data_IF_669120026778
#
_entry.id   IF_669120026778
#
_cell.length_a   1.000
_cell.length_b   1.000
_cell.length_c   1.000
_cell.angle_alpha   90.00
_cell.angle_beta   90.00
_cell.angle_gamma   90.00
#
_symmetry.space_group_name_H-M   'P 1'
#
loop_
_entity.id
_entity.type
_entity.pdbx_description
1 polymer ?
#
# COMPACT_ATOMS: atom_id res chain seq x y z
N UNK A 1 -22.39 14.39 1.55
CA UNK A 1 -21.33 14.63 2.92
C UNK A 1 -20.50 13.24 3.44
N UNK A 2 -21.23 12.35 3.69
CA UNK A 2 -19.92 10.94 3.74
C UNK A 2 -19.18 10.77 2.76
N UNK A 3 -18.94 10.65 1.66
CA UNK A 3 -18.08 11.01 0.51
C UNK A 3 -16.66 11.90 0.95
N UNK A 4 -17.13 13.06 1.73
CA UNK A 4 -16.26 14.24 1.83
C UNK A 4 -15.51 13.63 3.17
N UNK A 5 -16.19 13.49 4.11
CA UNK A 5 -15.48 12.64 4.74
C UNK A 5 -14.68 11.47 5.17
N UNK A 6 -15.08 10.71 4.39
CA UNK A 6 -14.01 9.69 3.53
C UNK A 6 -13.43 9.69 3.00
N UNK A 7 -13.08 10.82 1.99
CA UNK A 7 -11.67 11.56 1.76
C UNK A 7 -11.19 12.15 2.47
N UNK A 8 -11.41 12.48 3.19
CA UNK A 8 -11.05 13.54 4.35
C UNK A 8 -9.66 12.86 5.14
N UNK A 9 -10.51 11.61 5.45
CA UNK A 9 -9.78 10.43 6.65
C UNK A 9 -8.49 10.12 5.55
N UNK A 10 -9.10 9.77 4.40
CA UNK A 10 -7.75 9.36 3.61
C UNK A 10 -6.06 10.00 3.17
N UNK A 11 -6.28 11.33 3.62
CA UNK A 11 -5.54 11.99 3.34
C UNK A 11 -4.74 12.04 4.21
N UNK A 12 -3.48 12.11 3.70
CA UNK A 12 -2.47 12.18 5.21
C UNK A 12 -2.15 13.61 5.72
N UNK A 13 -1.21 14.11 6.75
CA UNK A 13 -1.16 15.46 7.32
C UNK A 13 -0.77 16.32 6.37
N UNK A 14 -0.02 15.61 5.42
CA UNK A 14 0.57 17.00 4.66
C UNK A 14 -0.27 17.27 3.34
N UNK A 15 -0.57 16.46 2.67
CA UNK A 15 -1.72 16.41 1.97
C UNK A 15 -2.63 17.21 1.66
N UNK A 16 -3.60 16.74 3.17
CA UNK A 16 -4.36 17.85 4.15
C UNK A 16 -4.23 19.30 4.52
N UNK A 17 -2.75 19.49 4.76
CA UNK A 17 -2.63 20.64 4.79
C UNK A 17 -2.14 21.31 3.51
N UNK A 18 -1.66 20.80 2.17
CA UNK A 18 -1.70 21.13 0.43
C UNK A 18 -3.00 21.71 0.40
N UNK A 19 -4.13 20.40 0.21
CA UNK A 19 -5.39 20.89 -0.03
C UNK A 19 -5.81 21.99 0.72
N UNK A 20 -6.02 22.45 1.94
CA UNK A 20 -6.40 23.41 2.52
C UNK A 20 -5.67 24.46 2.23
N UNK A 21 -4.23 25.42 2.35
CA UNK A 21 -3.73 25.84 1.49
C UNK A 21 -3.63 26.45 0.57
N UNK A 22 -3.81 25.40 -1.00
CA UNK A 22 -4.37 25.48 -1.94
C UNK A 22 -5.34 26.13 -2.11
N UNK A 23 -6.70 25.66 -1.75
CA UNK A 23 -8.13 25.90 -1.70
C UNK A 23 -8.03 27.51 -1.15
N UNK A 24 -7.55 27.50 0.21
CA UNK A 24 -7.71 29.12 0.40
C UNK A 24 -7.16 29.81 -0.49
N UNK A 25 -6.02 30.01 -1.16
CA UNK A 25 -5.00 30.50 -1.90
C UNK A 25 -5.85 30.68 -3.46
N UNK A 26 -6.80 29.83 -3.94
CA UNK A 26 -7.52 29.77 -5.06
C UNK A 26 -8.89 30.46 -5.28
N UNK A 27 -9.10 30.48 -3.83
CA UNK A 27 -10.32 31.21 -3.50
C UNK A 27 -9.91 32.45 -3.26
N UNK A 28 -9.08 33.14 -2.68
CA UNK A 28 -8.51 34.38 -2.61
C UNK A 28 -8.45 35.00 -3.99
N UNK A 29 -7.61 34.39 -5.17
CA UNK A 29 -7.31 34.78 -6.44
C UNK A 29 -8.97 34.73 -7.08
N UNK A 30 -10.32 34.07 -7.09
CA UNK A 30 -11.43 34.08 -7.24
C UNK A 30 -12.16 35.44 -7.07
N UNK A 31 -12.04 35.30 -5.49
CA UNK A 31 -12.44 36.96 -5.45
C UNK A 31 -11.69 38.35 -5.76
N UNK A 32 -10.28 38.08 -6.04
CA UNK A 32 -9.42 39.59 -6.57
C UNK A 32 -9.95 39.41 -8.34
N UNK A 33 -10.72 38.76 -8.48
CA UNK A 33 -10.77 38.48 -10.02
C UNK A 33 -9.92 37.76 -11.25
N UNK A 34 -8.85 37.24 -10.41
CA UNK A 34 -7.85 36.53 -10.98
C UNK A 34 -7.74 35.30 -11.39
N UNK A 35 -9.09 34.78 -11.65
CA UNK A 35 -9.07 33.28 -12.04
C UNK A 35 -7.90 32.75 -12.79
N UNK A 36 -7.50 32.91 -13.25
CA UNK A 36 -6.20 32.79 -14.30
C UNK A 36 -5.38 31.46 -13.19
N UNK A 37 -4.93 32.53 -12.23
CA UNK A 37 -4.11 32.26 -10.78
C UNK A 37 -4.67 31.14 -9.99
N UNK A 38 -5.89 31.04 -9.98
CA UNK A 38 -6.65 30.05 -9.16
C UNK A 38 -6.84 28.74 -10.03
N UNK A 39 -6.23 28.38 -11.39
CA UNK A 39 -5.99 27.09 -11.71
C UNK A 39 -4.84 27.05 -11.57
N UNK A 40 -3.87 27.78 -11.70
CA UNK A 40 -2.17 27.80 -11.60
C UNK A 40 -2.36 26.91 -10.17
N UNK A 41 -3.08 27.91 -9.23
CA UNK A 41 -2.82 26.94 -7.92
C UNK A 41 -3.45 25.54 -7.87
N UNK A 42 -4.50 24.97 -8.29
CA UNK A 42 -5.32 24.07 -8.03
C UNK A 42 -4.48 23.24 -9.06
N UNK A 43 -3.38 23.08 -10.13
CA UNK A 43 -2.66 22.39 -11.02
C UNK A 43 -1.58 21.99 -10.23
N UNK A 44 -1.11 23.09 -9.36
CA UNK A 44 -0.15 22.91 -8.40
C UNK A 44 -0.02 21.69 -7.49
N UNK A 45 -0.99 22.21 -7.09
CA UNK A 45 -2.11 21.61 -5.77
C UNK A 45 -2.12 20.20 -6.29
N UNK A 46 -2.12 20.00 -7.10
CA UNK A 46 -2.25 18.46 -7.96
C UNK A 46 -1.26 17.32 -8.01
N UNK A 47 -0.22 18.43 -8.85
CA UNK A 47 0.76 17.74 -8.88
C UNK A 47 1.57 17.77 -7.60
N UNK A 48 1.92 18.36 -6.51
CA UNK A 48 2.62 18.42 -5.54
C UNK A 48 1.52 17.07 -4.30
N UNK A 49 0.65 16.90 -4.86
CA UNK A 49 -0.24 15.48 -4.06
C UNK A 49 0.49 14.13 -4.65
N UNK A 50 0.44 14.41 -5.94
CA UNK A 50 0.82 13.17 -6.90
C UNK A 50 2.25 12.58 -6.36
N UNK A 51 3.31 13.77 -6.48
CA UNK A 51 4.39 13.46 -6.54
C UNK A 51 4.75 13.13 -5.01
N UNK A 52 3.92 13.85 -3.82
CA UNK A 52 4.70 13.88 -2.36
C UNK A 52 4.05 11.83 -2.89
N UNK A 53 2.93 12.13 -2.46
CA UNK A 53 2.30 9.98 -2.93
C UNK A 53 3.20 9.08 -4.02
N UNK A 54 3.31 9.42 -4.73
CA UNK A 54 4.62 8.52 -5.36
C UNK A 54 5.87 8.63 -4.54
N UNK A 55 6.59 9.80 -3.75
CA UNK A 55 7.88 9.38 -3.28
C UNK A 55 7.65 8.36 -2.31
N UNK A 56 6.27 8.76 -1.29
CA UNK A 56 6.36 8.26 -0.20
C UNK A 56 5.87 6.15 -0.57
N UNK A 57 5.01 6.49 -1.74
CA UNK A 57 5.23 4.55 -1.89
C UNK A 57 6.27 4.26 -2.49
N UNK A 58 6.88 5.03 -2.86
CA UNK A 58 8.43 4.26 -3.47
C UNK A 58 9.42 4.07 -2.23
N UNK A 59 9.32 5.22 -1.28
CA UNK A 59 9.89 4.82 0.27
C UNK A 59 9.66 3.68 1.22
N UNK A 60 8.18 3.55 0.94
CA UNK A 60 7.56 2.77 2.03
C UNK A 60 7.69 1.22 0.94
N UNK A 61 8.08 0.81 -0.45
CA UNK A 61 8.16 -0.27 -0.93
C UNK A 61 9.76 -0.39 -0.80
N UNK A 62 10.33 0.71 -1.01
CA UNK A 62 11.87 0.07 -0.55
C UNK A 62 12.32 -0.19 0.69
N UNK A 63 11.51 -0.35 1.82
CA UNK A 63 11.76 -0.05 3.35
C UNK A 63 11.12 -1.61 3.50
N UNK A 64 10.03 -2.20 3.06
CA UNK A 64 8.66 -3.00 3.73
C UNK A 64 8.23 -3.87 2.04
N UNK A 65 9.21 -3.55 0.95
CA UNK A 65 8.60 -4.24 0.02
C UNK A 65 9.20 -5.59 -0.02
N UNK A 66 9.73 -6.56 0.43
CA UNK A 66 10.73 -7.43 0.26
C UNK A 66 9.77 -8.42 0.53
N UNK A 67 9.65 -9.22 -0.99
CA UNK A 67 8.73 -10.42 -0.74
C UNK A 67 9.72 -11.64 -0.29
N UNK A 68 9.42 -12.33 0.19
CA UNK A 68 9.99 -13.70 0.80
C UNK A 68 9.65 -14.62 0.30
N UNK A 69 9.88 -15.78 -0.62
CA UNK A 69 9.43 -16.77 -1.42
C UNK A 69 9.75 -17.79 -0.74
N UNK A 70 8.75 -18.43 -0.52
CA UNK A 70 9.13 -20.16 0.23
C UNK A 70 9.84 -20.81 -0.95
N UNK A 71 10.85 -21.38 -0.92
CA UNK A 71 11.69 -22.51 -1.62
C UNK A 71 11.15 -23.86 -1.45
N UNK A 72 11.33 -24.73 -1.96
CA UNK A 72 10.95 -26.12 -1.62
C UNK A 72 11.93 -26.85 -0.87
N UNK A 73 13.25 -26.56 -0.78
CA UNK A 73 14.28 -26.66 0.55
C UNK A 73 13.94 -25.71 2.10
N UNK A 74 12.42 -25.14 2.10
CA UNK A 74 12.70 -24.42 3.40
C UNK A 74 13.33 -23.21 3.56
N UNK A 75 14.68 -22.89 2.69
CA UNK A 75 14.98 -21.31 2.82
C UNK A 75 13.59 -20.44 2.21
N UNK A 76 13.98 -19.04 2.53
CA UNK A 76 13.54 -17.69 2.13
C UNK A 76 14.45 -16.85 1.26
N UNK A 77 13.54 -16.84 -0.29
CA UNK A 77 14.51 -15.76 -1.17
C UNK A 77 13.58 -14.76 -1.52
N UNK A 78 14.37 -13.67 -1.37
CA UNK A 78 14.10 -12.48 -0.78
C UNK A 78 14.19 -11.72 -2.33
N UNK A 79 12.67 -11.15 -3.06
CA UNK A 79 12.50 -10.56 -3.63
C UNK A 79 12.05 -9.35 -3.27
N UNK A 80 12.05 -7.61 -4.78
CA UNK A 80 11.71 -6.78 -3.75
C UNK A 80 10.13 -6.98 -4.80
N UNK A 81 9.27 -6.05 -3.99
CA UNK A 81 7.83 -6.38 -4.70
C UNK A 81 8.03 -5.10 -6.58
N UNK A 82 8.71 -4.52 -6.45
CA UNK A 82 9.26 -4.02 -7.97
C UNK A 82 9.74 -4.85 -8.59
N UNK A 83 10.43 -5.77 -8.06
CA UNK A 83 11.40 -6.63 -9.28
C UNK A 83 10.48 -7.92 -9.66
N UNK A 84 9.34 -8.18 -8.73
CA UNK A 84 8.34 -9.04 -8.86
C UNK A 84 7.60 -8.37 -9.96
N UNK A 85 6.92 -7.37 -9.57
CA UNK A 85 5.83 -6.53 -10.97
C UNK A 85 6.44 -6.05 -12.02
N UNK A 86 7.89 -5.79 -11.82
CA UNK A 86 8.52 -6.20 -13.48
C UNK A 86 8.35 -7.02 -14.11
N UNK A 87 8.72 -8.56 -13.85
CA UNK A 87 8.50 -9.65 -13.89
C UNK A 87 7.07 -9.90 -14.36
N UNK A 88 6.26 -9.88 -13.65
CA UNK A 88 4.76 -10.21 -13.75
C UNK A 88 4.26 -9.38 -15.12
N UNK A 89 4.46 -7.85 -15.74
CA UNK A 89 4.35 -7.05 -16.21
C UNK A 89 4.58 -7.68 -17.82
N UNK A 90 5.94 -8.39 -17.75
CA UNK A 90 6.62 -9.13 -18.62
C UNK A 90 6.09 -10.29 -19.00
N UNK A 91 4.84 -10.57 -18.26
CA UNK A 91 4.70 -12.20 -18.74
C UNK A 91 5.31 -12.82 -18.13
N UNK A 92 6.01 -12.89 -16.78
CA UNK A 92 6.00 -14.28 -15.79
C UNK A 92 4.82 -14.51 -14.75
N UNK A 93 3.62 -14.25 -15.05
CA UNK A 93 2.36 -14.67 -14.30
C UNK A 93 2.52 -16.19 -14.01
N UNK A 94 3.22 -16.62 -14.77
CA UNK A 94 3.19 -18.42 -14.70
C UNK A 94 4.47 -18.82 -13.68
N UNK A 95 5.42 -17.91 -13.28
CA UNK A 95 6.61 -18.18 -12.93
C UNK A 95 6.02 -17.69 -11.11
N UNK A 96 5.26 -16.73 -10.63
CA UNK A 96 4.88 -16.52 -9.53
C UNK A 96 3.44 -16.59 -9.13
N UNK A 97 2.87 -16.96 -9.88
CA UNK A 97 1.47 -17.32 -9.34
C UNK A 97 1.12 -18.38 -8.52
N UNK A 98 0.58 -18.10 -7.65
CA UNK A 98 0.36 -19.55 -7.02
C UNK A 98 1.78 -19.63 -5.88
N UNK A 99 2.99 -19.09 -5.81
CA UNK A 99 3.62 -19.59 -4.80
C UNK A 99 3.58 -18.74 -3.50
N UNK A 100 3.69 -19.22 -2.46
CA UNK A 100 3.68 -19.29 -0.94
C UNK A 100 4.95 -17.95 -0.94
N UNK A 101 4.14 -17.17 -0.55
CA UNK A 101 5.24 -15.85 -0.10
C UNK A 101 4.98 -15.31 1.73
N UNK A 102 6.10 -15.06 2.10
CA UNK A 102 5.48 -14.06 3.33
C UNK A 102 6.57 -12.31 3.03
N UNK A 103 5.26 -11.58 3.53
CA UNK A 103 5.71 -10.16 3.77
C UNK A 103 5.55 -10.04 5.00
N UNK A 104 6.55 -8.86 5.48
CA UNK A 104 7.06 -8.34 6.50
C UNK A 104 6.86 -6.58 6.21
N UNK A 105 5.82 -5.80 7.39
CA UNK A 105 5.37 -4.44 7.38
C UNK A 105 4.92 -4.23 8.67
N UNK A 106 4.64 -3.09 8.58
CA UNK A 106 4.04 -2.22 9.71
C UNK A 106 2.58 -2.43 9.00
N UNK A 107 1.67 -2.49 10.42
CA UNK A 107 0.06 -2.67 9.93
C UNK A 107 -0.43 -1.30 9.77
N UNK A 108 -1.07 -1.35 8.99
CA UNK A 108 -1.55 0.04 8.62
C UNK A 108 -3.58 -0.08 8.96
N UNK A 109 -4.42 -0.93 8.01
CA UNK A 109 -5.58 -1.31 8.44
C UNK A 109 -5.98 -2.62 7.48
N UNK A 110 -7.57 -3.13 8.01
CA UNK A 110 -7.94 -3.41 7.11
C UNK A 110 -9.15 -2.86 6.67
N UNK A 111 -9.06 -3.25 5.53
CA UNK A 111 -10.73 -2.80 4.90
C UNK A 111 -11.62 -3.47 4.09
N UNK A 112 -12.93 -3.77 4.07
CA UNK A 112 -13.62 -4.26 3.23
C UNK A 112 -12.98 -6.11 2.76
N UNK A 113 -12.46 -6.46 3.78
CA UNK A 113 -11.59 -7.99 3.87
C UNK A 113 -10.16 -7.58 3.09
N UNK A 114 -9.82 -6.50 2.99
CA UNK A 114 -8.47 -6.26 2.04
C UNK A 114 -7.46 -5.79 3.36
N UNK A 115 -6.21 -6.07 3.18
CA UNK A 115 -5.20 -5.20 4.44
C UNK A 115 -4.31 -4.40 3.56
N UNK A 116 -4.12 -3.20 3.71
CA UNK A 116 -3.42 -2.47 3.12
C UNK A 116 -2.05 -2.23 3.44
N UNK A 117 -1.19 -2.46 2.69
CA UNK A 117 0.02 -2.24 2.88
C UNK A 117 0.53 -0.75 2.64
N UNK A 118 0.23 0.03 2.50
CA UNK A 118 0.01 1.28 2.13
C UNK A 118 1.70 1.53 0.98
N UNK A 119 1.76 0.62 0.35
CA UNK A 119 3.02 0.42 -1.13
C UNK A 119 2.53 -0.20 -2.27
N UNK A 120 0.82 -0.19 -2.14
CA UNK A 120 0.74 -0.87 -3.23
C UNK A 120 0.64 -2.35 -3.53
N UNK A 121 0.64 -2.69 -2.66
CA UNK A 121 0.63 -4.64 -2.44
C UNK A 121 -0.36 -4.81 -1.80
N UNK A 122 -1.70 -5.22 -2.28
CA UNK A 122 -2.69 -5.46 -1.00
C UNK A 122 -2.78 -6.93 -0.52
N UNK A 123 -3.10 -6.75 0.26
CA UNK A 123 -3.57 -8.66 1.13
C UNK A 123 -5.03 -8.87 1.74
N UNK A 124 -5.79 -9.69 0.39
CA UNK A 124 -7.14 -10.15 0.01
C UNK A 124 -6.96 -11.17 1.44
N UNK A 125 -7.90 -10.65 2.35
CA UNK A 125 -7.73 -11.82 3.35
C UNK A 125 -9.29 -13.09 3.75
N UNK A 126 -9.79 -12.73 2.06
CA UNK A 126 -11.09 -13.33 2.18
C UNK A 126 -10.55 -15.02 2.34
N UNK A 127 -11.80 -15.81 3.37
CA UNK A 127 -11.41 -16.59 3.36
C UNK A 127 -10.06 -16.94 4.84
N UNK A 128 -9.44 -16.15 5.46
CA UNK A 128 -8.51 -16.52 6.07
C UNK A 128 -9.12 -16.38 7.82
N UNK A 129 -8.91 -17.17 8.20
CA UNK A 129 -9.58 -17.52 9.88
C UNK A 129 -8.38 -16.97 10.67
N UNK A 130 -8.90 -16.27 11.26
CA UNK A 130 -7.92 -15.67 12.80
C UNK A 130 -7.80 -16.44 13.44
N UNK A 131 -7.17 -17.36 13.91
CA UNK A 131 -7.84 -18.40 14.76
C UNK A 131 -7.17 -18.08 15.89
N UNK A 132 -6.17 -16.64 15.97
CA UNK A 132 -5.60 -16.45 17.51
C UNK A 132 -6.64 -14.81 17.31
N UNK A 133 -7.25 -14.69 16.63
CA UNK A 133 -7.77 -13.31 17.26
C UNK A 133 -6.68 -11.95 17.56
N UNK A 134 -5.85 -12.47 16.00
CA UNK A 134 -4.86 -11.25 16.14
C UNK A 134 -5.09 -10.18 15.15
N UNK A 135 -6.66 -9.69 14.25
CA UNK A 135 -6.28 -8.50 13.36
C UNK A 135 -6.82 -7.58 14.16
N UNK A 136 -8.31 -8.21 15.08
CA UNK A 136 -8.86 -7.26 15.57
C UNK A 136 -8.22 -5.75 17.00
N UNK A 137 -6.74 -6.79 17.43
CA UNK A 137 -6.28 -6.15 18.43
C UNK A 137 -4.63 -5.58 17.91
N UNK A 138 -4.32 -5.81 16.75
CA UNK A 138 -3.35 -4.58 15.68
C UNK A 138 -3.51 -3.41 16.29
N UNK A 139 -2.47 -2.75 16.23
CA UNK A 139 -2.52 -1.16 16.11
C UNK A 139 -0.89 -1.08 15.13
N UNK A 140 -2.12 0.08 14.21
CA UNK A 140 -1.07 1.02 13.45
C UNK A 140 -0.03 1.29 13.87
N UNK A 141 1.09 0.76 13.30
CA UNK A 141 2.73 0.78 13.48
C UNK A 141 2.94 -0.62 13.61
N UNK A 142 2.52 -1.34 14.65
CA UNK A 142 2.78 -2.43 14.79
C UNK A 142 3.24 -3.38 13.18
N UNK A 143 4.33 -3.83 13.65
CA UNK A 143 5.15 -4.89 12.50
C UNK A 143 4.24 -6.24 12.62
N UNK A 144 4.08 -6.84 11.57
CA UNK A 144 3.67 -8.31 11.58
C UNK A 144 4.10 -8.95 9.87
N UNK A 145 3.68 -10.10 10.00
CA UNK A 145 4.09 -10.82 8.55
C UNK A 145 3.08 -11.51 8.65
N UNK A 146 3.24 -11.55 7.57
CA UNK A 146 1.55 -12.14 6.76
C UNK A 146 2.49 -12.89 5.45
N UNK A 147 1.73 -14.41 5.71
CA UNK A 147 2.07 -15.28 4.89
C UNK A 147 0.92 -16.24 4.05
N UNK A 148 1.05 -16.36 2.70
CA UNK A 148 0.04 -16.22 1.79
C UNK A 148 0.42 -16.79 0.20
N UNK A 149 -0.79 -16.83 -0.53
CA UNK A 149 -0.40 -17.01 -2.26
C UNK A 149 -0.25 -15.60 -2.78
N UNK A 150 0.94 -15.71 -3.55
CA UNK A 150 0.98 -14.51 -4.58
C UNK A 150 -0.08 -15.21 -5.87
N UNK A 151 -0.90 -13.99 -5.85
CA UNK A 151 -2.21 -14.01 -6.95
C UNK A 151 -2.24 -13.07 -7.70
N UNK A 152 -2.59 -13.42 -9.18
CA UNK A 152 -2.63 -12.42 -10.03
C UNK A 152 -4.65 -12.50 -9.99
N UNK A 153 -4.75 -10.99 -9.57
CA UNK A 153 -6.02 -10.01 -10.03
C UNK A 153 -6.10 -9.40 -11.12
N UNK A 154 -5.10 -8.65 -12.46
CA UNK A 154 -4.91 -8.16 -13.33
C UNK A 154 -3.91 -8.36 -14.02
N UNK A 155 -3.13 -7.99 -15.21
CA UNK A 155 -1.97 -8.15 -15.56
C UNK A 155 -1.30 -7.40 -15.82
N UNK A 156 -1.57 -6.12 -14.65
CA UNK A 156 -0.52 -5.99 -14.40
C UNK A 156 -0.48 -5.26 -12.57
N UNK A 157 -1.80 -6.15 -11.83
CA UNK A 157 -2.10 -6.07 -10.74
C UNK A 157 -1.94 -7.52 -9.86
N UNK A 158 -1.18 -7.39 -8.91
CA UNK A 158 -1.11 -8.85 -8.14
C UNK A 158 -1.39 -8.35 -6.27
N UNK A 159 -2.05 -9.58 -5.38
CA UNK A 159 -2.03 -9.45 -4.49
C UNK A 159 -1.66 -10.68 -3.92
N UNK A 160 -1.46 -10.16 -2.39
CA UNK A 160 -0.88 -11.95 -1.81
C UNK A 160 -2.83 -12.49 -1.09
N UNK A 161 -3.17 -13.69 -1.77
CA UNK A 161 -3.96 -13.97 -0.88
C UNK A 161 -4.18 -15.28 -0.54
N UNK A 162 -5.61 -16.00 -0.61
CA UNK A 162 -4.86 -17.53 0.43
C UNK A 162 -4.39 -17.63 1.63
N UNK A 163 -4.55 -16.54 2.30
CA UNK A 163 -3.60 -15.89 3.90
C UNK A 163 -3.69 -17.57 4.53
N UNK A 164 -2.81 -17.71 4.58
CA UNK A 164 -2.37 -19.02 5.45
C UNK A 164 -2.30 -18.33 7.36
N UNK A 165 -1.30 -17.39 7.58
CA UNK A 165 -1.10 -17.13 8.66
C UNK A 165 -0.45 -15.47 8.49
N UNK A 166 -1.44 -14.83 9.73
CA UNK A 166 -0.82 -13.64 10.33
C UNK A 166 -0.24 -13.73 11.55
N UNK A 167 0.78 -12.94 11.65
CA UNK A 167 1.59 -12.69 12.89
C UNK A 167 2.26 -11.67 13.64
N UNK A 168 2.08 -11.25 14.62
CA UNK A 168 3.18 -10.11 15.14
C UNK A 168 4.64 -10.44 15.19
N UNK A 169 5.65 -10.08 14.29
CA UNK A 169 6.98 -10.04 14.38
C UNK A 169 7.59 -8.88 14.34
N UNK A 170 8.59 -8.46 15.31
CA UNK A 170 9.07 -7.47 15.37
C UNK A 170 10.30 -6.87 14.71
N UNK A 171 11.15 -7.80 14.13
CA UNK A 171 12.39 -8.01 13.39
C UNK A 171 12.02 -8.54 11.88
N UNK A 172 12.84 -8.35 10.97
CA UNK A 172 12.23 -8.86 9.81
C UNK A 172 12.65 -10.60 9.89
N UNK A 173 12.39 -11.41 8.71
CA UNK A 173 12.88 -12.48 8.37
C UNK A 173 14.27 -12.45 8.48
N UNK A 174 14.57 -13.58 8.81
CA UNK A 174 15.90 -13.89 8.95
C UNK A 174 16.71 -14.18 7.30
N UNK A 175 16.99 -14.52 6.70
CA UNK A 175 17.31 -15.05 5.20
C UNK A 175 18.79 -15.87 5.63
N UNK A 176 18.48 -17.10 5.46
CA UNK A 176 20.05 -18.05 5.11
C UNK A 176 20.45 -18.06 4.30
#
# INVERSE_FOLDING_TARGET
>A
MEQLKTFWKKLDGINRIVLVTGLAAAIVCLVMGQWKYSIVFMVFMGMFMVAHNGQRIKRLSRLYGALYFHMPDGELYPMTFEQVRAEYIKGAQGRYGGRKVSLWFPYWRVRDGILETGFGLDIDLTGFEDPEGILPTLKSGQYILVTGELQARRRDYFCIGAVEEVRRQATRPEVQ
#
